data_IF_285319021822
#
_entry.id   IF_285319021822
#
_cell.length_a   1.000
_cell.length_b   1.000
_cell.length_c   1.000
_cell.angle_alpha   90.00
_cell.angle_beta   90.00
_cell.angle_gamma   90.00
#
_symmetry.space_group_name_H-M   'P 1'
#
loop_
_entity.id
_entity.type
_entity.pdbx_description
1 polymer ?
#
# COMPACT_ATOMS: atom_id res chain seq x y z
N UNK A 1 5.54 -7.66 -13.78
CA UNK A 1 5.89 -6.34 -13.14
C UNK A 1 5.11 -6.67 -11.91
N UNK A 2 5.38 -6.71 -10.44
CA UNK A 2 4.27 -6.97 -9.43
C UNK A 2 3.72 -5.65 -9.28
N UNK A 3 2.10 -5.49 -9.40
CA UNK A 3 1.69 -3.85 -9.37
C UNK A 3 1.75 -3.64 -7.88
N UNK A 4 1.88 -2.18 -7.89
CA UNK A 4 2.16 -1.78 -6.11
C UNK A 4 0.70 -2.27 -5.31
N UNK A 5 -0.53 -2.44 -6.28
CA UNK A 5 -2.18 -3.11 -5.26
C UNK A 5 -1.34 -4.04 -4.88
N UNK A 6 -1.17 -5.49 -5.53
CA UNK A 6 -1.24 -6.74 -4.87
C UNK A 6 0.13 -7.05 -3.98
N UNK A 7 1.08 -6.14 -4.33
CA UNK A 7 2.53 -6.16 -2.67
C UNK A 7 1.30 -5.60 -1.73
N UNK A 8 1.29 -4.52 -1.63
CA UNK A 8 0.45 -3.56 -0.83
C UNK A 8 -0.61 -4.74 0.18
N UNK A 9 -1.82 -5.06 -0.68
CA UNK A 9 -2.67 -6.24 0.17
C UNK A 9 -1.90 -7.58 0.61
N UNK A 10 -0.84 -8.09 -0.38
CA UNK A 10 -0.81 -9.75 -0.21
C UNK A 10 0.34 -9.21 1.74
N UNK A 11 1.24 -8.32 1.22
CA UNK A 11 2.39 -7.95 2.24
C UNK A 11 1.21 -7.28 3.57
N UNK A 12 0.28 -6.49 3.93
CA UNK A 12 -0.82 -6.23 4.19
C UNK A 12 -1.63 -7.88 5.31
N UNK A 13 -1.69 -8.60 4.36
CA UNK A 13 -2.82 -9.81 4.66
C UNK A 13 -1.15 -10.75 5.42
N UNK A 14 -0.21 -10.82 5.04
CA UNK A 14 0.69 -11.46 5.98
C UNK A 14 0.67 -10.99 6.78
N UNK A 15 0.95 -9.66 7.21
CA UNK A 15 1.42 -9.37 8.72
C UNK A 15 -0.41 -8.98 9.51
N UNK A 16 -1.55 -10.03 8.60
CA UNK A 16 -1.96 -9.56 9.41
C UNK A 16 -3.27 -8.80 10.14
N UNK A 17 -2.72 -7.18 9.33
CA UNK A 17 -3.04 -5.86 9.72
C UNK A 17 -4.75 -5.92 8.58
N UNK A 18 -5.33 -5.29 9.73
CA UNK A 18 -6.32 -4.86 8.65
C UNK A 18 -6.11 -3.79 7.90
N UNK A 19 -6.61 -2.83 6.96
CA UNK A 19 -6.64 -1.98 6.27
C UNK A 19 -7.56 -0.66 7.11
N UNK A 20 -8.06 -0.87 7.98
CA UNK A 20 -7.86 0.07 8.93
C UNK A 20 -7.08 0.47 9.51
N UNK A 21 -6.43 -0.24 10.15
CA UNK A 21 -4.95 -0.20 11.04
C UNK A 21 -3.74 0.11 10.38
N UNK A 22 -3.70 -0.11 8.51
CA UNK A 22 -2.69 0.39 7.97
C UNK A 22 -2.91 1.99 7.70
N UNK A 23 -4.24 2.47 7.63
CA UNK A 23 -4.90 3.73 7.25
C UNK A 23 -4.13 4.08 8.42
N UNK A 24 -4.47 3.91 9.41
CA UNK A 24 -4.61 5.08 11.10
C UNK A 24 -3.25 5.04 11.16
N UNK A 25 -2.02 3.44 10.64
CA UNK A 25 -0.76 3.92 10.73
C UNK A 25 0.57 4.52 9.80
N UNK A 26 -0.55 4.52 8.62
CA UNK A 26 0.03 5.41 7.86
C UNK A 26 -0.12 6.55 7.54
N UNK A 27 -1.16 6.97 8.26
CA UNK A 27 -2.05 8.39 7.88
C UNK A 27 -1.89 8.44 6.40
N UNK A 28 -2.77 7.36 5.46
CA UNK A 28 -3.28 7.37 4.40
C UNK A 28 -4.74 7.62 4.59
N UNK A 29 -5.53 8.05 4.04
CA UNK A 29 -6.86 8.37 4.22
C UNK A 29 -7.16 6.68 3.86
N UNK A 30 -8.32 6.19 4.57
CA UNK A 30 -8.74 5.00 4.36
C UNK A 30 -9.18 4.38 3.06
N UNK A 31 -10.07 5.26 2.36
CA UNK A 31 -11.03 5.36 1.14
C UNK A 31 -9.74 5.03 0.38
N UNK A 32 -8.48 6.12 0.51
CA UNK A 32 -7.50 5.77 -0.39
C UNK A 32 -6.72 4.16 -0.55
N UNK A 33 -6.48 3.75 0.75
CA UNK A 33 -6.03 2.37 0.68
C UNK A 33 -7.14 1.86 0.02
N UNK A 34 -8.25 1.46 0.67
CA UNK A 34 -9.23 0.45 -0.22
C UNK A 34 -9.07 0.34 -1.66
N UNK A 35 -8.98 1.85 -2.40
CA UNK A 35 -9.11 2.01 -3.74
C UNK A 35 -7.54 1.77 -4.48
N UNK A 36 -6.49 1.54 -3.64
CA UNK A 36 -5.48 1.02 -3.93
C UNK A 36 -5.71 -0.43 -4.09
N UNK A 37 -5.72 -1.07 -2.98
CA UNK A 37 -5.88 -2.33 -3.06
C UNK A 37 -6.80 -3.15 -3.98
N UNK A 38 -8.09 -2.19 -4.44
CA UNK A 38 -8.98 -2.89 -5.62
C UNK A 38 -8.36 -2.23 -7.25
N UNK A 39 -7.47 -1.94 -6.91
CA UNK A 39 -7.31 -1.11 -8.22
C UNK A 39 -7.56 -0.35 -9.12
N UNK A 40 -8.12 0.64 -8.64
CA UNK A 40 -9.06 1.93 -8.65
C UNK A 40 -8.20 3.17 -8.70
N UNK A 41 -7.25 2.89 -8.53
CA UNK A 41 -6.18 4.52 -8.06
C UNK A 41 -5.36 3.88 -9.82
N UNK A 42 -5.44 4.93 -10.65
CA UNK A 42 -4.65 4.41 -11.93
C UNK A 42 -2.74 4.82 -11.35
N UNK A 43 -2.81 5.85 -10.75
CA UNK A 43 -1.63 6.14 -10.24
C UNK A 43 -1.53 6.47 -8.71
N UNK A 44 -0.49 6.07 -7.70
CA UNK A 44 -0.72 6.10 -6.55
C UNK A 44 0.89 7.27 -6.35
N UNK A 45 0.28 8.44 -5.09
CA UNK A 45 1.23 9.19 -5.25
C UNK A 45 3.05 8.47 -4.68
N UNK A 46 3.88 9.23 -4.88
CA UNK A 46 4.83 8.93 -4.15
C UNK A 46 4.64 8.79 -2.40
N UNK A 47 4.35 9.89 -2.22
CA UNK A 47 4.07 10.12 -0.34
C UNK A 47 3.27 9.34 -0.30
N UNK A 48 1.86 8.80 -0.63
CA UNK A 48 1.27 8.00 0.25
C UNK A 48 1.39 6.24 -0.42
N UNK A 49 2.86 6.03 -1.43
CA UNK A 49 3.62 4.84 -1.62
C UNK A 49 4.84 4.81 -0.70
N UNK A 50 5.43 5.28 -0.15
CA UNK A 50 6.55 5.49 0.85
C UNK A 50 6.05 5.68 2.35
N UNK A 51 4.36 6.30 2.98
CA UNK A 51 4.11 5.96 3.58
C UNK A 51 3.11 4.43 4.34
N UNK A 52 2.93 3.86 3.16
CA UNK A 52 2.59 2.68 3.19
C UNK A 52 3.58 1.45 2.86
N UNK A 53 4.72 1.92 2.25
CA UNK A 53 5.80 0.86 2.40
C UNK A 53 6.81 0.85 3.38
N UNK A 54 6.62 2.30 4.02
CA UNK A 54 7.39 2.14 5.66
C UNK A 54 6.51 1.44 6.77
N UNK A 55 5.19 1.04 6.48
CA UNK A 55 4.48 0.42 7.86
C UNK A 55 4.62 -1.27 7.40
N UNK A 56 4.79 -1.50 5.76
CA UNK A 56 4.61 -2.87 5.58
C UNK A 56 5.84 -3.01 5.42
N UNK A 57 6.63 -2.58 5.37
CA UNK A 57 8.33 -2.74 5.30
C UNK A 57 8.46 -3.20 3.52
N UNK A 58 8.30 -2.66 3.02
CA UNK A 58 8.47 -2.97 1.46
C UNK A 58 9.23 -1.83 0.70
N UNK A 59 10.70 -2.83 0.28
CA UNK A 59 11.12 -1.70 -0.69
C UNK A 59 10.90 -1.44 -1.68
N UNK A 60 10.68 -0.15 -1.96
CA UNK A 60 10.19 0.85 -3.64
C UNK A 60 10.80 0.49 -4.53
N UNK A 61 12.32 -0.23 -4.65
CA UNK A 61 13.10 -0.54 -5.94
C UNK A 61 12.36 -1.54 -6.32
N UNK A 62 11.65 -2.34 -5.82
CA UNK A 62 10.86 -3.53 -6.75
C UNK A 62 10.41 -3.16 -7.90
N UNK A 63 9.50 -2.24 -7.77
CA UNK A 63 8.47 -1.57 -8.78
C UNK A 63 9.83 -0.44 -9.98
N UNK A 64 10.64 -0.39 -9.62
CA UNK A 64 11.79 0.55 -11.03
C UNK A 64 12.02 -0.79 -11.91
N UNK A 65 11.30 -0.33 -12.54
CA UNK A 65 11.70 -1.27 -14.33
C UNK A 65 12.42 -0.15 -14.98
#
# INVERSE_FOLDING_TARGET
MNEFKDVVRNKREFLGISRYRLAKESGVNYQTLDKIEKGIVKTVTLRNAVKIANILDIDLNIFKG
#
